data_IF_919143298656
#
_entry.id   IF_919143298656
#
_cell.length_a   1.000
_cell.length_b   1.000
_cell.length_c   1.000
_cell.angle_alpha   90.00
_cell.angle_beta   90.00
_cell.angle_gamma   90.00
#
_symmetry.space_group_name_H-M   'P 1'
#
loop_
_entity.id
_entity.type
_entity.pdbx_description
1 polymer ?
#
# COMPACT_ATOMS: atom_id res chain seq x y z
N UNK A 1 24.02 -12.39 27.90
CA UNK A 1 22.73 -11.62 28.46
C UNK A 1 22.44 -10.62 27.99
N UNK A 2 21.10 -10.55 27.85
CA UNK A 2 20.44 -8.86 27.82
C UNK A 2 20.46 -8.08 28.77
N UNK A 3 21.47 -8.21 29.64
CA UNK A 3 21.88 -7.19 31.00
C UNK A 3 22.88 -6.06 30.46
N UNK A 4 23.59 -6.04 29.87
CA UNK A 4 24.92 -4.62 29.21
C UNK A 4 23.83 -3.90 28.56
N UNK A 5 24.23 -2.65 28.77
CA UNK A 5 23.37 -1.09 28.74
C UNK A 5 23.23 -1.16 27.24
N UNK A 6 24.49 -2.01 25.99
CA UNK A 6 24.36 -1.86 24.97
C UNK A 6 23.24 -2.95 24.17
N UNK A 7 23.12 -4.10 25.42
CA UNK A 7 21.89 -4.61 24.73
C UNK A 7 20.79 -4.22 25.38
N UNK A 8 20.45 -3.65 26.08
CA UNK A 8 19.20 -3.12 26.57
C UNK A 8 18.90 -2.07 25.64
N UNK A 9 20.04 -1.17 24.75
CA UNK A 9 19.60 -0.02 24.20
C UNK A 9 19.41 -0.94 22.81
N UNK A 10 19.84 -1.63 22.58
CA UNK A 10 19.62 -2.44 20.53
C UNK A 10 17.91 -2.91 21.08
N UNK A 11 17.94 -3.78 22.16
CA UNK A 11 15.94 -3.93 22.22
C UNK A 11 15.15 -2.93 22.14
N UNK A 12 15.69 -1.82 22.90
CA UNK A 12 14.57 -0.42 22.62
C UNK A 12 14.67 0.10 21.13
N UNK A 13 15.85 -0.21 20.77
CA UNK A 13 16.04 0.63 19.38
C UNK A 13 14.87 -0.64 18.52
N UNK A 14 15.00 -2.01 18.56
CA UNK A 14 14.36 -2.73 17.87
C UNK A 14 12.75 -2.66 17.98
N UNK A 15 12.24 -2.80 19.40
CA UNK A 15 10.94 -1.91 19.78
C UNK A 15 10.20 -1.37 18.80
N UNK A 16 11.36 -0.11 19.28
CA UNK A 16 10.41 1.15 18.49
C UNK A 16 10.72 1.10 16.72
N UNK A 17 11.71 0.08 16.04
CA UNK A 17 11.84 0.17 14.84
C UNK A 17 10.11 -1.02 14.60
N UNK A 18 10.32 -1.36 14.92
CA UNK A 18 8.66 -3.13 15.00
C UNK A 18 8.09 -2.34 15.20
N UNK A 19 7.36 -1.07 16.15
CA UNK A 19 6.30 -0.89 16.06
C UNK A 19 6.20 0.26 15.14
N UNK A 20 7.02 0.95 14.10
CA UNK A 20 7.53 1.75 13.22
C UNK A 20 6.72 1.12 12.52
N UNK A 21 7.57 0.02 11.77
CA UNK A 21 7.00 -0.71 10.67
C UNK A 21 6.03 -1.11 10.55
N UNK A 22 4.87 -1.75 11.93
CA UNK A 22 3.89 -2.04 11.67
C UNK A 22 2.76 -0.88 11.70
N UNK A 23 3.11 0.15 12.40
CA UNK A 23 2.25 1.54 11.77
C UNK A 23 2.05 2.06 10.29
N UNK A 24 3.54 1.58 10.04
CA UNK A 24 3.13 1.63 7.87
C UNK A 24 2.66 0.62 7.53
N UNK A 25 3.25 -0.64 8.17
CA UNK A 25 2.23 -1.65 6.98
C UNK A 25 0.35 -1.43 7.21
N UNK A 26 0.20 -0.72 8.54
CA UNK A 26 -1.21 -0.42 9.07
C UNK A 26 -1.40 0.56 7.69
N UNK A 27 -1.22 1.66 7.61
CA UNK A 27 -0.91 2.61 6.91
C UNK A 27 -1.52 2.17 5.34
N UNK A 28 -0.62 1.56 5.36
CA UNK A 28 -0.63 0.80 3.47
C UNK A 28 -1.73 0.06 3.24
N UNK A 29 -2.20 -1.00 4.51
CA UNK A 29 -3.31 -1.58 4.02
C UNK A 29 -4.36 -0.99 4.40
N UNK A 30 -4.48 0.22 4.90
CA UNK A 30 -5.82 1.72 5.09
C UNK A 30 -6.05 1.94 3.27
N UNK A 31 -4.43 2.29 3.21
CA UNK A 31 -4.64 2.75 1.49
C UNK A 31 -5.08 1.54 0.41
N UNK A 32 -4.43 0.73 0.51
CA UNK A 32 -5.12 0.19 -0.49
C UNK A 32 -6.44 -0.82 -0.69
N UNK A 33 -6.62 -0.87 0.80
CA UNK A 33 -8.11 -1.27 1.26
C UNK A 33 -9.19 -0.31 0.47
N UNK A 34 -9.26 1.18 0.30
CA UNK A 34 -9.70 2.04 -0.18
C UNK A 34 -9.65 2.29 -1.70
N UNK A 35 -8.50 1.68 -2.17
CA UNK A 35 -8.51 1.86 -3.28
C UNK A 35 -9.61 0.39 -4.26
N UNK A 36 -9.13 -0.88 -3.38
CA UNK A 36 -9.87 -2.15 -3.66
C UNK A 36 -11.29 -1.46 -3.49
N UNK A 37 -11.74 -0.82 -2.53
CA UNK A 37 -13.39 -0.32 -2.15
C UNK A 37 -13.89 0.61 -3.12
N UNK A 38 -12.78 1.19 -3.84
CA UNK A 38 -13.71 2.03 -4.90
C UNK A 38 -13.36 1.49 -6.55
N UNK A 39 -12.77 0.18 -6.05
CA UNK A 39 -12.71 -0.70 -7.91
C UNK A 39 -13.88 -1.33 -7.35
N UNK A 40 -14.26 -1.75 -6.67
CA UNK A 40 -15.68 -2.96 -5.88
C UNK A 40 -16.53 -2.13 -6.19
N UNK A 41 -16.72 -0.85 -5.83
CA UNK A 41 -17.65 0.38 -6.06
C UNK A 41 -18.00 0.68 -7.38
N UNK A 42 -17.16 -0.15 -8.09
CA UNK A 42 -17.58 -0.05 -9.76
C UNK A 42 -16.96 1.99 -10.02
N UNK A 43 -16.65 2.70 -9.40
CA UNK A 43 -16.22 4.38 -9.46
C UNK A 43 -14.53 4.25 -9.60
N UNK A 44 -14.82 4.93 -10.93
CA UNK A 44 -13.47 5.04 -11.68
C UNK A 44 -12.97 6.34 -11.17
N UNK A 45 -13.48 7.41 -10.97
CA UNK A 45 -12.42 8.66 -10.18
C UNK A 45 -12.51 8.48 -8.89
N UNK A 46 -13.21 7.42 -8.24
CA UNK A 46 -13.08 7.32 -6.57
C UNK A 46 -11.61 6.70 -6.72
N UNK A 47 -11.53 5.72 -7.38
CA UNK A 47 -10.42 4.27 -7.38
C UNK A 47 -9.05 5.37 -8.20
N UNK A 48 -9.25 6.36 -9.08
CA UNK A 48 -7.84 6.91 -9.41
C UNK A 48 -7.49 7.80 -8.20
N UNK A 49 -8.94 8.48 -7.74
CA UNK A 49 -7.93 9.71 -6.42
C UNK A 49 -7.16 8.71 -5.45
N UNK A 50 -7.94 7.49 -5.07
CA UNK A 50 -7.45 6.69 -3.63
C UNK A 50 -6.31 6.23 -4.68
N UNK A 51 -5.91 5.72 -5.42
CA UNK A 51 -4.65 5.18 -6.08
C UNK A 51 -3.51 6.41 -5.95
N UNK A 52 -3.96 7.42 -6.42
CA UNK A 52 -2.77 8.44 -6.39
C UNK A 52 -2.27 8.52 -4.65
N UNK A 53 -3.34 9.06 -3.98
CA UNK A 53 -3.20 8.54 -2.59
C UNK A 53 -2.48 7.66 -1.62
N UNK A 54 -2.69 6.43 -2.84
CA UNK A 54 -2.14 5.59 -2.38
C UNK A 54 -0.61 5.14 -2.68
N UNK A 55 -0.18 5.33 -4.14
CA UNK A 55 0.95 5.37 -4.13
C UNK A 55 2.33 5.87 -3.78
N UNK A 56 2.46 7.14 -3.15
CA UNK A 56 3.17 7.64 -2.51
C UNK A 56 3.26 6.71 -1.01
N UNK A 57 2.50 6.43 -0.74
CA UNK A 57 2.55 5.47 0.87
C UNK A 57 3.19 4.68 0.63
N UNK A 58 3.04 3.66 -0.93
CA UNK A 58 3.73 2.16 -0.64
C UNK A 58 4.84 2.93 -1.68
N UNK A 59 5.31 3.68 -1.73
CA UNK A 59 6.96 3.80 -2.25
C UNK A 59 7.81 4.20 -0.85
N UNK A 60 6.71 5.36 -0.17
CA UNK A 60 7.95 5.06 1.15
C UNK A 60 7.87 3.84 2.12
N UNK A 61 7.14 3.46 1.94
CA UNK A 61 6.82 1.76 2.47
C UNK A 61 8.65 1.14 2.09
N UNK A 62 8.45 0.90 0.47
CA UNK A 62 9.69 0.29 0.27
C UNK A 62 11.19 0.97 0.40
N UNK A 63 10.87 2.37 0.27
CA UNK A 63 11.95 3.22 1.06
C UNK A 63 12.83 3.13 2.43
N UNK A 64 11.51 3.12 3.35
CA UNK A 64 12.43 2.81 4.50
C UNK A 64 12.09 1.21 4.97
N UNK A 65 11.74 0.26 3.89
CA UNK A 65 12.23 -0.73 3.76
C UNK A 65 11.18 -1.81 4.65
N UNK A 66 10.06 -1.43 4.52
CA UNK A 66 9.04 -1.81 5.37
C UNK A 66 8.46 -3.05 4.19
N UNK A 67 8.40 -2.85 2.66
CA UNK A 67 8.13 -3.89 2.04
C UNK A 67 8.89 -3.71 0.96
N UNK A 68 8.89 -4.94 0.30
CA UNK A 68 10.09 -4.76 -0.79
C UNK A 68 9.54 -4.10 -2.08
N UNK A 69 10.48 -3.62 -2.48
CA UNK A 69 10.07 -2.59 -3.93
C UNK A 69 9.73 -3.19 -4.88
N UNK A 70 9.69 -4.50 -5.54
CA UNK A 70 9.27 -5.49 -6.41
C UNK A 70 7.82 -5.74 -6.02
N UNK A 71 7.55 -5.98 -4.81
CA UNK A 71 5.88 -6.15 -4.01
C UNK A 71 5.14 -5.19 -4.36
N UNK A 72 5.77 -3.64 -4.16
CA UNK A 72 5.11 -2.56 -4.51
C UNK A 72 4.91 -2.67 -5.81
N UNK A 73 5.81 -2.42 -7.04
CA UNK A 73 5.67 -2.25 -7.76
C UNK A 73 4.63 -3.37 -8.48
N UNK A 74 4.55 -4.73 -8.13
CA UNK A 74 3.75 -5.55 -8.90
C UNK A 74 1.96 -4.96 -8.08
N UNK A 75 1.97 -4.58 -6.74
CA UNK A 75 1.11 -4.46 -6.54
C UNK A 75 0.34 -3.20 -6.96
N UNK A 76 1.19 -1.98 -7.18
CA UNK A 76 1.04 -0.97 -8.14
C UNK A 76 0.49 -0.95 -9.54
N UNK A 77 1.17 -2.10 -10.32
CA UNK A 77 0.53 -2.61 -11.59
C UNK A 77 -0.83 -2.88 -11.47
N UNK A 78 -0.57 -4.15 -11.20
CA UNK A 78 -1.92 -4.68 -11.08
C UNK A 78 -3.21 -3.90 -10.95
N UNK A 79 -2.85 -2.68 -9.87
CA UNK A 79 -4.22 -1.73 -9.47
C UNK A 79 -4.36 -1.03 -10.31
N UNK A 80 -3.22 -0.26 -10.87
CA UNK A 80 -3.37 0.40 -12.49
C UNK A 80 -4.32 -0.31 -13.26
N UNK A 81 -3.74 -1.46 -13.87
CA UNK A 81 -4.54 -2.09 -14.82
C UNK A 81 -6.33 -2.48 -14.55
N UNK A 82 -6.23 -2.48 -13.20
CA UNK A 82 -7.86 -2.79 -12.41
C UNK A 82 -8.65 -1.47 -12.81
N UNK A 83 -7.88 -0.36 -12.49
CA UNK A 83 -8.31 1.07 -12.56
C UNK A 83 -8.71 1.34 -13.85
N UNK A 84 -7.55 1.20 -14.91
CA UNK A 84 -7.98 1.45 -16.41
C UNK A 84 -8.81 0.14 -16.68
N UNK A 85 -8.66 -1.07 -16.65
CA UNK A 85 -10.44 -1.27 -17.32
C UNK A 85 -11.50 -1.09 -16.76
N UNK A 86 -11.70 -0.87 -15.61
CA UNK A 86 -12.69 -0.22 -14.85
C UNK A 86 -13.11 0.89 -15.27
N UNK A 87 -12.29 2.14 -16.05
CA UNK A 87 -12.72 3.18 -16.43
C UNK A 87 -12.79 3.29 -18.05
N UNK A 88 -11.92 2.29 -19.28
CA UNK A 88 -12.70 1.85 -20.40
C UNK A 88 -13.65 0.63 -19.77
N UNK A 89 -13.62 -0.37 -19.25
CA UNK A 89 -14.27 -1.44 -19.34
C UNK A 89 -15.53 -0.97 -18.76
N UNK A 90 -15.61 -0.20 -17.76
CA UNK A 90 -16.92 0.05 -16.60
C UNK A 90 -17.76 0.81 -17.89
N UNK A 91 -17.29 1.59 -18.44
CA UNK A 91 -17.31 2.09 -19.57
C UNK A 91 -18.01 1.20 -20.68
N UNK A 92 -16.73 0.29 -21.03
CA UNK A 92 -16.52 -0.08 -22.04
C UNK A 92 -17.02 -1.71 -21.59
N UNK A 93 -16.59 -2.21 -20.90
CA UNK A 93 -17.19 -3.66 -20.02
C UNK A 93 -18.71 -3.23 -20.62
N UNK A 94 -19.32 -2.33 -19.36
CA UNK A 94 -20.15 -2.51 -19.59
C UNK A 94 -21.00 -3.03 -21.11
N UNK A 95 -20.61 -1.91 -22.09
CA UNK A 95 -20.48 -1.81 -23.33
C UNK A 95 -20.25 -2.48 -23.75
N UNK A 96 -19.25 -3.75 -23.29
CA UNK A 96 -18.97 -4.91 -24.32
C UNK A 96 -20.06 -5.60 -24.39
N UNK A 97 -20.74 -5.09 -23.31
CA UNK A 97 -21.83 -5.51 -23.58
C UNK A 97 -21.52 -6.08 -25.08
#
# INVERSE_FOLDING_TARGET
MANTASARKRIRQTEKRTARNKARRSRVRTFLRKVEQAISGGNHTAAQEAFRAAQPELHRAATKGVLHRNAVARKLSRLSARIKALGQGGGGAGATA
#
